data_IF_287163952309
#
_entry.id   IF_287163952309
#
_cell.length_a   1.000
_cell.length_b   1.000
_cell.length_c   1.000
_cell.angle_alpha   90.00
_cell.angle_beta   90.00
_cell.angle_gamma   90.00
#
_symmetry.space_group_name_H-M   'P 1'
#
loop_
_entity.id
_entity.type
_entity.pdbx_description
1 polymer ?
#
# COMPACT_ATOMS: atom_id res chain seq x y z
N UNK A 1 71.69 24.77 55.47
CA UNK A 1 71.71 25.20 56.82
C UNK A 1 70.37 24.89 57.08
N UNK A 2 69.59 24.56 57.40
CA UNK A 2 69.10 24.59 58.72
C UNK A 2 67.16 25.40 58.56
N UNK A 3 66.09 24.45 57.92
CA UNK A 3 65.21 24.06 59.38
C UNK A 3 63.85 25.38 59.04
N UNK A 4 62.80 25.36 58.61
CA UNK A 4 62.17 25.05 59.69
C UNK A 4 60.58 24.91 59.81
N UNK A 5 59.39 24.49 60.19
CA UNK A 5 58.04 24.53 60.89
C UNK A 5 56.93 24.51 60.06
N UNK A 6 56.15 23.49 59.95
CA UNK A 6 54.88 23.05 60.23
C UNK A 6 53.99 24.31 60.82
N UNK A 7 53.04 24.55 60.22
CA UNK A 7 51.39 24.79 60.65
C UNK A 7 50.65 24.48 59.77
N UNK A 8 49.71 23.48 60.61
CA UNK A 8 48.40 23.25 60.24
C UNK A 8 47.04 24.10 60.70
N UNK A 9 46.09 23.12 59.45
CA UNK A 9 44.72 24.06 59.74
C UNK A 9 44.29 23.04 58.70
N UNK A 10 43.18 22.77 59.48
CA UNK A 10 41.66 22.02 59.55
C UNK A 10 41.14 21.63 58.09
N UNK A 11 40.88 20.18 58.18
CA UNK A 11 40.38 19.32 57.09
C UNK A 11 38.39 20.15 57.30
N UNK A 12 38.13 21.03 55.43
CA UNK A 12 36.82 21.08 55.74
C UNK A 12 36.42 20.28 55.08
N UNK A 13 34.62 20.57 56.14
CA UNK A 13 33.37 19.76 55.81
C UNK A 13 32.89 19.58 54.91
N UNK A 14 33.21 18.71 53.64
CA UNK A 14 32.43 18.75 52.19
C UNK A 14 31.35 18.41 52.85
N UNK A 15 30.02 19.09 52.42
CA UNK A 15 28.56 18.68 52.62
C UNK A 15 28.32 17.53 51.33
N UNK A 16 28.30 16.70 51.48
CA UNK A 16 27.59 15.63 50.02
C UNK A 16 26.18 16.06 50.05
N UNK A 17 26.01 16.66 48.64
CA UNK A 17 23.94 16.59 48.66
C UNK A 17 24.13 15.09 47.66
N UNK A 18 23.01 14.53 48.97
CA UNK A 18 22.62 13.38 48.11
C UNK A 18 21.48 13.52 47.41
N UNK A 19 22.17 13.29 45.85
CA UNK A 19 21.30 13.47 44.54
C UNK A 19 19.91 12.37 45.15
N UNK A 20 18.46 12.81 45.29
CA UNK A 20 17.37 12.01 45.67
C UNK A 20 17.28 10.99 44.02
N UNK A 21 17.34 10.18 43.82
CA UNK A 21 17.37 9.50 42.81
C UNK A 21 15.46 9.54 42.46
N UNK A 22 14.53 10.33 42.32
CA UNK A 22 13.13 10.14 42.24
C UNK A 22 12.91 9.24 40.79
N UNK A 23 12.36 7.87 41.21
CA UNK A 23 11.69 7.18 40.07
C UNK A 23 10.81 8.03 39.39
N UNK A 24 10.82 8.64 38.00
CA UNK A 24 10.18 9.39 37.00
C UNK A 24 9.40 8.40 36.63
N UNK A 25 7.96 8.39 36.91
CA UNK A 25 6.55 7.84 36.55
C UNK A 25 6.97 8.45 35.13
N UNK A 26 7.51 8.02 34.54
CA UNK A 26 7.59 8.71 32.71
C UNK A 26 5.41 8.42 32.24
N UNK A 27 5.64 9.08 31.28
CA UNK A 27 3.98 8.90 30.82
C UNK A 27 4.16 7.28 30.47
N UNK A 28 3.35 6.83 30.64
CA UNK A 28 2.75 5.62 30.04
C UNK A 28 2.71 5.72 28.45
N UNK A 29 3.21 4.94 27.71
CA UNK A 29 3.36 4.74 26.19
C UNK A 29 1.60 5.15 26.15
N UNK A 30 1.43 6.59 25.35
CA UNK A 30 0.27 6.82 24.68
C UNK A 30 0.08 5.43 23.61
N UNK A 31 -0.84 4.86 24.20
CA UNK A 31 -1.04 3.66 23.42
C UNK A 31 -1.64 4.40 22.00
N UNK A 32 -0.59 4.60 20.96
CA UNK A 32 -1.35 4.76 19.42
C UNK A 32 -2.56 4.21 18.96
N UNK A 33 -3.69 4.77 19.23
CA UNK A 33 -4.84 4.02 18.54
C UNK A 33 -4.55 3.76 17.20
N UNK A 34 -4.15 2.57 16.82
CA UNK A 34 -3.78 1.65 15.48
C UNK A 34 -5.02 2.00 14.97
N UNK A 35 -4.74 2.92 14.01
CA UNK A 35 -5.76 3.38 13.35
C UNK A 35 -6.40 1.98 12.70
N UNK A 36 -8.14 2.08 13.34
CA UNK A 36 -9.00 1.55 13.40
C UNK A 36 -8.95 0.03 12.56
N UNK A 37 -8.07 -1.18 11.95
CA UNK A 37 -8.00 -1.82 10.86
C UNK A 37 -7.58 -1.28 9.63
N UNK A 38 -5.97 -0.92 9.05
CA UNK A 38 -6.08 -0.75 8.46
C UNK A 38 -4.77 -1.54 7.84
N UNK A 39 -4.75 -2.39 6.54
CA UNK A 39 -4.11 -3.23 5.70
C UNK A 39 -2.86 -3.54 5.48
N UNK A 40 -1.96 -2.50 6.57
CA UNK A 40 -0.55 -2.39 6.32
C UNK A 40 0.00 -1.66 5.08
N UNK A 41 -0.74 -2.17 3.86
CA UNK A 41 -0.29 -1.76 2.75
C UNK A 41 -1.01 -0.51 1.90
N UNK A 42 -0.92 0.83 1.70
CA UNK A 42 -1.21 2.05 1.52
C UNK A 42 -1.38 2.22 -0.11
N UNK A 43 -1.75 3.54 -0.47
CA UNK A 43 -2.52 3.69 -1.58
C UNK A 43 -1.27 3.51 -2.61
N UNK A 44 0.25 3.98 -2.23
CA UNK A 44 1.37 4.84 -2.54
C UNK A 44 1.93 3.45 -3.47
N UNK A 45 2.48 3.53 -4.61
CA UNK A 45 3.22 2.95 -5.93
C UNK A 45 4.27 2.51 -5.25
N UNK A 46 4.38 0.53 -4.85
CA UNK A 46 5.43 0.19 -4.69
C UNK A 46 6.04 -0.44 -5.97
N UNK A 47 7.16 -0.69 -6.41
CA UNK A 47 7.67 -2.02 -7.16
C UNK A 47 8.60 -3.21 -5.99
N UNK A 48 8.38 -3.68 -6.40
CA UNK A 48 9.04 -4.64 -5.72
C UNK A 48 10.18 -5.47 -5.78
N UNK A 49 11.48 -4.43 -6.69
CA UNK A 49 12.61 -4.72 -6.40
C UNK A 49 13.06 -3.33 -5.93
N UNK A 50 12.33 -2.46 -4.78
CA UNK A 50 12.35 -1.43 -3.73
C UNK A 50 12.99 -2.05 -2.29
N UNK A 51 12.53 -1.30 -1.40
CA UNK A 51 12.80 -1.17 0.10
C UNK A 51 12.61 -2.75 0.33
N UNK A 52 13.55 -4.06 -0.29
CA UNK A 52 13.85 -5.21 0.31
C UNK A 52 12.86 -6.10 -0.46
N UNK A 53 11.86 -5.58 -1.20
CA UNK A 53 10.76 -6.58 -2.46
C UNK A 53 12.17 -7.39 -2.66
N UNK A 54 11.08 -8.20 -3.68
CA UNK A 54 11.44 -9.13 -4.40
C UNK A 54 11.01 -8.99 -6.02
N UNK A 55 11.35 -9.21 -7.13
CA UNK A 55 11.61 -8.98 -8.17
C UNK A 55 10.37 -10.08 -8.83
N UNK A 56 9.40 -9.54 -9.51
CA UNK A 56 8.39 -10.78 -10.07
C UNK A 56 8.81 -11.38 -11.38
N UNK A 57 9.50 -11.15 -12.30
CA UNK A 57 9.49 -11.17 -13.09
C UNK A 57 8.75 -11.53 -14.06
N UNK A 58 8.24 -10.74 -14.34
CA UNK A 58 6.55 -10.54 -15.10
C UNK A 58 7.10 -10.59 -16.23
N UNK A 59 6.07 -10.81 -17.54
CA UNK A 59 6.26 -10.21 -18.86
C UNK A 59 5.78 -9.27 -18.95
N UNK A 60 6.24 -8.64 -19.93
CA UNK A 60 5.60 -7.20 -20.17
C UNK A 60 4.07 -7.39 -20.89
N UNK A 61 3.91 -8.36 -22.25
CA UNK A 61 3.44 -8.04 -22.58
C UNK A 61 1.94 -9.31 -22.21
N UNK A 62 2.21 -9.89 -20.90
CA UNK A 62 1.53 -10.65 -20.18
C UNK A 62 0.28 -9.24 -18.93
N UNK A 63 1.12 -8.84 -18.81
CA UNK A 63 0.65 -7.67 -17.77
C UNK A 63 -0.05 -6.35 -18.85
N UNK A 64 0.00 -5.89 -20.36
CA UNK A 64 -0.64 -5.65 -21.55
C UNK A 64 -1.92 -6.59 -21.17
N UNK A 65 -1.79 -7.88 -21.65
CA UNK A 65 -3.12 -8.58 -21.74
C UNK A 65 -3.40 -8.48 -20.35
N UNK A 66 -3.46 -8.70 -19.06
CA UNK A 66 -4.20 -8.40 -18.09
C UNK A 66 -4.82 -6.98 -18.32
N UNK A 67 -4.27 -6.21 -18.33
CA UNK A 67 -5.20 -4.95 -18.70
C UNK A 67 -6.27 -4.82 -20.05
N UNK A 68 -5.93 -5.32 -21.35
CA UNK A 68 -7.02 -5.58 -22.65
C UNK A 68 -7.80 -6.63 -21.77
N UNK A 69 -7.84 -7.90 -21.35
CA UNK A 69 -8.45 -8.63 -20.60
C UNK A 69 -9.91 -7.81 -19.65
N UNK A 70 -9.31 -7.49 -19.10
CA UNK A 70 -10.39 -6.81 -18.02
C UNK A 70 -11.33 -5.08 -18.66
N UNK A 71 -10.93 -4.60 -19.70
CA UNK A 71 -11.74 -4.07 -20.66
C UNK A 71 -12.51 -4.91 -21.19
N UNK A 72 -11.99 -6.11 -22.09
CA UNK A 72 -13.20 -7.16 -22.19
C UNK A 72 -14.34 -7.32 -21.34
N UNK A 73 -13.69 -7.32 -20.38
CA UNK A 73 -14.48 -7.89 -19.49
C UNK A 73 -15.26 -6.66 -18.67
N UNK A 74 -15.36 -5.43 -18.97
CA UNK A 74 -16.07 -4.59 -18.69
C UNK A 74 -16.82 -3.87 -19.76
N UNK A 75 -16.73 -4.75 -21.09
CA UNK A 75 -17.68 -4.95 -22.07
C UNK A 75 -18.64 -5.77 -22.42
N UNK A 76 -18.26 -6.55 -21.73
CA UNK A 76 -19.34 -8.13 -22.09
C UNK A 76 -19.22 -8.64 -20.68
N UNK A 77 -19.36 -8.20 -19.70
CA UNK A 77 -19.90 -9.33 -18.59
C UNK A 77 -21.34 -8.51 -18.11
N UNK A 78 -21.62 -7.26 -18.50
CA UNK A 78 -22.83 -6.62 -18.03
C UNK A 78 -22.87 -6.00 -16.44
N UNK A 79 -22.08 -6.64 -15.50
CA UNK A 79 -21.83 -5.30 -14.57
C UNK A 79 -19.99 -4.61 -14.36
N UNK A 80 -19.90 -3.39 -14.73
CA UNK A 80 -18.57 -2.91 -14.88
C UNK A 80 -18.12 -2.63 -13.81
N UNK A 81 -18.41 -3.12 -12.61
CA UNK A 81 -17.64 -2.60 -11.44
C UNK A 81 -17.44 -3.87 -10.86
N UNK A 82 -16.16 -4.12 -10.37
CA UNK A 82 -14.88 -4.94 -9.32
C UNK A 82 -15.48 -4.61 -8.07
N UNK A 83 -16.55 -5.31 -7.38
CA UNK A 83 -16.83 -4.44 -5.68
C UNK A 83 -16.34 -5.81 -4.85
N UNK A 84 -15.59 -5.13 -3.67
CA UNK A 84 -15.29 -6.21 -2.54
C UNK A 84 -15.84 -5.17 -1.45
N UNK A 85 -16.45 -5.83 -0.96
CA UNK A 85 -17.88 -5.71 0.30
C UNK A 85 -16.47 -5.38 1.66
N UNK A 86 -17.67 -4.71 2.69
CA UNK A 86 -16.66 -4.78 4.15
C UNK A 86 -16.49 -6.30 4.38
N UNK A 87 -15.36 -6.59 5.32
CA UNK A 87 -14.65 -7.70 5.72
C UNK A 87 -13.99 -7.41 6.86
N UNK A 88 -13.60 -8.61 7.57
CA UNK A 88 -12.87 -8.20 9.17
C UNK A 88 -11.58 -8.41 8.58
N UNK A 89 -10.73 -9.09 7.81
CA UNK A 89 -9.78 -9.11 7.34
C UNK A 89 -9.30 -8.47 6.19
N UNK A 90 -8.02 -8.47 5.75
CA UNK A 90 -7.35 -7.64 5.01
C UNK A 90 -7.25 -9.02 3.52
N UNK A 91 -8.45 -9.33 2.89
CA UNK A 91 -8.12 -10.20 1.74
C UNK A 91 -7.78 -9.62 0.41
N UNK A 92 -7.29 -10.16 -0.09
CA UNK A 92 -6.54 -10.35 -1.33
C UNK A 92 -7.28 -11.06 -2.20
N UNK A 93 -8.12 -10.86 -3.43
CA UNK A 93 -8.76 -11.14 -4.20
C UNK A 93 -7.72 -10.96 -5.73
N UNK A 94 -8.24 -12.36 -6.19
CA UNK A 94 -7.81 -12.77 -7.47
C UNK A 94 -8.79 -12.01 -8.79
N UNK A 95 -7.96 -10.80 -9.12
CA UNK A 95 -9.07 -10.97 -10.61
C UNK A 95 -9.41 -11.87 -11.55
N UNK A 96 -10.55 -11.89 -12.04
CA UNK A 96 -10.79 -12.59 -13.02
C UNK A 96 -10.28 -12.68 -14.38
N UNK A 97 -8.79 -13.05 -14.58
CA UNK A 97 -7.68 -12.93 -15.10
C UNK A 97 -7.87 -14.41 -16.11
N UNK A 98 -8.16 -14.63 -17.26
CA UNK A 98 -7.94 -15.96 -18.07
C UNK A 98 -6.94 -15.84 -18.83
N UNK A 99 -5.61 -16.60 -18.86
CA UNK A 99 -4.86 -16.29 -19.63
C UNK A 99 -3.54 -15.89 -19.58
N UNK A 100 -3.29 -15.27 -18.56
CA UNK A 100 -2.10 -14.18 -18.43
C UNK A 100 -1.33 -15.03 -18.01
N UNK A 101 -0.91 -16.08 -18.15
CA UNK A 101 0.43 -16.48 -18.22
C UNK A 101 1.43 -16.35 -16.74
N UNK A 102 2.17 -15.34 -17.30
CA UNK A 102 3.28 -15.28 -16.08
C UNK A 102 2.57 -14.18 -14.86
N UNK A 103 1.13 -13.58 -15.35
CA UNK A 103 1.46 -12.27 -14.00
C UNK A 103 -0.12 -13.26 -13.30
N UNK A 104 -0.05 -12.49 -12.30
CA UNK A 104 -1.38 -12.72 -11.22
C UNK A 104 -1.84 -11.73 -10.91
N UNK A 105 -2.90 -10.82 -11.32
CA UNK A 105 -3.17 -9.36 -10.58
C UNK A 105 -4.35 -9.68 -9.32
N UNK A 106 -3.75 -8.89 -8.51
CA UNK A 106 -4.88 -8.86 -7.58
C UNK A 106 -5.19 -7.56 -6.82
N UNK A 107 -6.80 -7.73 -6.43
CA UNK A 107 -7.53 -6.55 -6.04
C UNK A 107 -7.32 -6.36 -4.42
N UNK A 108 -6.80 -5.88 -3.70
CA UNK A 108 -6.72 -5.76 -2.41
C UNK A 108 -7.19 -4.59 -1.34
N UNK A 109 -8.02 -4.61 -0.31
CA UNK A 109 -8.12 -3.50 0.76
C UNK A 109 -7.18 -2.67 1.46
N UNK A 110 -7.32 -1.45 1.33
CA UNK A 110 -6.45 -0.81 2.11
C UNK A 110 -6.73 -0.88 3.54
N UNK A 111 -8.69 -0.78 3.90
CA UNK A 111 -9.12 -0.56 4.51
C UNK A 111 -10.35 -1.52 4.36
N UNK A 112 -10.29 -2.88 5.22
CA UNK A 112 -11.25 -3.53 5.14
C UNK A 112 -12.61 -3.54 5.50
N UNK A 113 -12.85 -2.30 6.03
CA UNK A 113 -14.61 -1.69 6.63
C UNK A 113 -14.94 -1.27 5.28
N UNK A 114 -13.96 -0.95 4.44
CA UNK A 114 -15.11 0.24 3.33
C UNK A 114 -15.78 -0.54 2.25
N UNK A 115 -17.04 -0.42 2.24
CA UNK A 115 -17.44 -0.93 0.92
C UNK A 115 -17.24 0.12 -0.17
N UNK A 116 -15.73 -0.86 -1.02
CA UNK A 116 -15.02 -0.87 -1.75
C UNK A 116 -15.41 -1.12 -3.89
N UNK A 117 -15.60 -0.03 -4.76
CA UNK A 117 -16.45 -0.54 -6.15
C UNK A 117 -15.23 0.42 -6.98
N UNK A 118 -14.75 -0.03 -7.74
CA UNK A 118 -14.21 0.27 -9.17
C UNK A 118 -14.58 -0.28 -10.22
N UNK A 119 -14.69 0.80 -11.36
CA UNK A 119 -14.76 -0.02 -12.85
C UNK A 119 -13.31 -0.95 -12.83
N UNK A 120 -13.62 -2.29 -14.04
CA UNK A 120 -12.94 -2.75 -15.01
C UNK A 120 -11.89 -1.70 -15.72
N UNK A 121 -12.76 -0.33 -16.01
CA UNK A 121 -11.96 0.09 -16.97
C UNK A 121 -10.62 1.07 -15.86
N UNK A 122 -11.11 1.13 -14.85
CA UNK A 122 -10.20 1.98 -13.85
C UNK A 122 -8.67 0.96 -13.54
N UNK A 123 -9.18 -0.26 -13.13
CA UNK A 123 -8.17 -1.07 -13.06
C UNK A 123 -7.35 -1.31 -14.03
N UNK A 124 -8.08 -1.70 -15.31
CA UNK A 124 -7.29 -2.22 -16.48
C UNK A 124 -6.31 -0.66 -16.80
N UNK A 125 -6.70 0.58 -16.29
CA UNK A 125 -5.75 1.82 -16.69
C UNK A 125 -4.44 1.79 -15.84
N UNK A 126 -4.83 1.44 -14.54
CA UNK A 126 -4.32 1.53 -13.52
C UNK A 126 -2.68 0.43 -13.85
N UNK A 127 -3.09 -0.82 -14.63
CA UNK A 127 -2.48 -1.74 -14.71
C UNK A 127 -1.40 -1.99 -15.64
N UNK A 128 -1.69 -1.24 -16.99
CA UNK A 128 -1.01 -0.90 -18.33
C UNK A 128 -1.37 1.12 -18.85
N UNK A 129 -2.28 1.30 -18.06
CA UNK A 129 -2.17 2.69 -18.41
C UNK A 129 -3.31 3.24 -19.86
N UNK A 130 -3.77 2.42 -20.24
CA UNK A 130 -4.72 2.21 -21.43
C UNK A 130 -3.89 1.98 -22.63
N UNK A 131 -5.19 1.95 -23.90
CA UNK A 131 -4.26 1.98 -25.14
C UNK A 131 -4.17 3.58 -26.01
N UNK A 132 -5.11 4.48 -25.31
CA UNK A 132 -5.05 5.85 -25.46
C UNK A 132 -4.10 6.75 -24.58
N UNK A 133 -3.49 6.15 -23.50
CA UNK A 133 -2.74 6.71 -22.40
C UNK A 133 -1.62 7.94 -23.03
N UNK A 134 -1.52 8.67 -22.60
CA UNK A 134 -0.20 9.54 -22.74
C UNK A 134 1.00 9.10 -22.24
N UNK A 135 1.66 9.42 -22.46
CA UNK A 135 3.77 9.43 -22.21
C UNK A 135 2.99 9.45 -20.03
N UNK A 136 2.76 10.34 -19.93
CA UNK A 136 2.40 10.37 -18.69
C UNK A 136 1.64 9.24 -17.96
N UNK A 137 0.33 9.57 -18.36
CA UNK A 137 -0.32 7.90 -17.84
C UNK A 137 0.19 6.94 -17.78
N UNK A 138 0.82 6.44 -19.04
CA UNK A 138 1.70 4.92 -19.14
C UNK A 138 2.38 4.98 -18.29
N UNK A 139 3.66 6.05 -17.55
CA UNK A 139 4.65 6.32 -16.56
C UNK A 139 3.97 5.96 -15.35
N UNK A 140 2.50 6.10 -15.02
CA UNK A 140 2.50 5.64 -13.56
C UNK A 140 1.39 4.59 -13.47
N UNK A 141 1.07 4.12 -14.51
CA UNK A 141 0.54 2.56 -14.49
C UNK A 141 1.74 1.74 -13.73
N UNK A 142 1.25 0.50 -13.19
CA UNK A 142 2.38 -0.50 -13.13
C UNK A 142 3.38 -1.03 -14.20
N UNK A 143 2.75 -1.28 -15.41
CA UNK A 143 3.55 -1.56 -16.87
C UNK A 143 4.55 -0.27 -16.78
N UNK A 144 4.30 0.85 -16.74
CA UNK A 144 5.33 1.61 -16.93
C UNK A 144 6.33 2.13 -15.51
N UNK A 145 5.70 2.45 -14.79
CA UNK A 145 6.74 2.24 -12.96
C UNK A 145 7.39 0.97 -12.54
N UNK A 146 6.75 -0.50 -12.66
CA UNK A 146 7.36 -1.21 -11.94
C UNK A 146 7.90 -1.91 -13.39
N UNK A 147 7.07 -2.33 -14.32
CA UNK A 147 7.64 -2.96 -15.75
C UNK A 147 7.71 -4.90 -14.99
N UNK A 148 8.26 -5.38 -15.29
CA UNK A 148 8.90 -7.00 -15.21
C UNK A 148 9.43 -7.28 -13.35
N UNK A 149 9.13 -6.03 -12.49
CA UNK A 149 9.29 -5.98 -11.61
C UNK A 149 7.92 -6.38 -10.54
N UNK A 150 6.87 -6.21 -11.37
CA UNK A 150 5.54 -6.69 -10.31
C UNK A 150 5.29 -5.10 -9.59
N UNK A 151 4.49 -5.13 -8.51
CA UNK A 151 4.10 -4.10 -7.65
C UNK A 151 2.95 -3.78 -7.28
N UNK A 152 2.65 -2.51 -6.42
CA UNK A 152 1.42 -2.26 -6.17
C UNK A 152 0.91 -0.98 -6.17
N UNK A 153 -0.31 -0.45 -6.64
CA UNK A 153 -0.73 0.87 -6.31
C UNK A 153 -2.10 0.99 -6.74
N UNK A 154 -2.51 2.01 -5.54
CA UNK A 154 -4.26 2.49 -5.55
C UNK A 154 -4.79 2.61 -6.94
N UNK A 155 -5.85 2.14 -7.29
CA UNK A 155 -6.64 2.34 -8.69
C UNK A 155 -6.30 3.50 -9.08
N UNK A 156 -6.27 3.61 -10.44
CA UNK A 156 -6.29 5.23 -11.21
C UNK A 156 -7.57 5.61 -11.43
N UNK A 157 -8.78 6.07 -10.94
CA UNK A 157 -10.51 6.35 -10.87
C UNK A 157 -10.66 7.41 -11.58
N UNK A 158 -11.17 7.01 -12.52
CA UNK A 158 -12.02 8.05 -13.52
C UNK A 158 -12.85 8.07 -12.62
N UNK A 159 -12.77 9.43 -11.76
CA UNK A 159 -14.74 9.66 -10.92
C UNK A 159 -15.79 10.21 -11.83
N UNK A 160 -15.44 10.52 -13.07
CA UNK A 160 -16.34 11.03 -13.80
C UNK A 160 -16.90 9.84 -14.39
N UNK A 161 -16.86 8.59 -14.65
CA UNK A 161 -16.96 7.79 -15.20
C UNK A 161 -18.90 7.24 -15.03
N UNK A 162 -19.83 7.35 -16.06
CA UNK A 162 -21.17 7.62 -15.69
C UNK A 162 -21.23 5.93 -14.73
N UNK A 163 -20.71 5.30 -14.93
CA UNK A 163 -20.75 3.95 -13.77
C UNK A 163 -21.20 4.11 -12.62
N UNK A 164 -20.28 5.37 -12.06
CA UNK A 164 -19.95 5.90 -10.75
C UNK A 164 -21.53 6.91 -10.40
N UNK A 165 -22.33 7.15 -11.80
CA UNK A 165 -23.10 8.31 -11.10
C UNK A 165 -24.47 7.53 -11.40
N UNK A 166 -24.55 6.23 -11.55
CA UNK A 166 -26.05 5.37 -11.24
C UNK A 166 -26.17 5.52 -10.06
N UNK A 167 -27.88 5.48 -9.70
CA UNK A 167 -28.64 5.76 -8.65
C UNK A 167 -27.91 4.58 -7.71
N UNK A 168 -28.21 3.08 -8.06
CA UNK A 168 -27.62 2.26 -7.55
C UNK A 168 -26.10 2.11 -7.05
N UNK A 169 -24.83 2.81 -7.58
CA UNK A 169 -23.88 3.14 -7.56
C UNK A 169 -23.63 4.08 -6.00
N UNK A 170 -24.42 5.28 -6.24
CA UNK A 170 -24.81 6.25 -4.99
C UNK A 170 -25.52 5.65 -3.76
N UNK A 171 -26.04 4.75 -4.00
CA UNK A 171 -27.00 4.20 -3.04
C UNK A 171 -26.55 3.09 -2.29
N UNK A 172 -25.31 2.56 -2.92
CA UNK A 172 -24.28 1.32 -2.02
C UNK A 172 -23.67 2.04 -1.08
N UNK A 173 -23.24 3.19 -1.28
CA UNK A 173 -22.44 3.90 -0.55
C UNK A 173 -20.81 3.46 -0.81
N UNK A 174 -20.58 2.88 -1.58
CA UNK A 174 -18.96 2.46 -1.96
C UNK A 174 -18.33 3.57 -2.25
N UNK A 175 -16.78 3.26 -2.31
CA UNK A 175 -15.45 3.91 -2.58
C UNK A 175 -14.55 3.54 -3.07
N UNK A 176 -14.16 4.29 -4.02
CA UNK A 176 -13.02 3.94 -5.01
C UNK A 176 -11.60 4.08 -4.19
N UNK A 177 -11.28 4.88 -3.05
CA UNK A 177 -10.13 4.90 -2.54
C UNK A 177 -9.63 4.01 -1.79
N UNK A 178 -10.67 2.38 -1.67
CA UNK A 178 -9.89 1.84 -0.73
C UNK A 178 -9.64 0.55 -1.42
N UNK A 179 -9.30 0.53 -2.36
CA UNK A 179 -8.74 -0.90 -3.10
C UNK A 179 -7.08 -0.05 -3.91
N UNK A 180 -6.58 -1.20 -3.29
CA UNK A 180 -4.86 -1.42 -4.71
C UNK A 180 -4.79 -2.28 -5.63
N UNK A 181 -3.76 -2.19 -6.72
CA UNK A 181 -4.16 -3.47 -7.58
C UNK A 181 -2.25 -3.87 -7.31
N UNK A 182 -2.32 -4.98 -7.29
CA UNK A 182 -1.15 -5.68 -7.11
C UNK A 182 -0.82 -6.67 -8.47
N UNK A 183 0.61 -6.68 -8.36
CA UNK A 183 0.80 -7.75 -10.09
C UNK A 183 2.20 -8.67 -9.51
N UNK A 184 1.60 -9.64 -9.57
CA UNK A 184 2.73 -10.65 -8.70
C UNK A 184 2.85 -11.93 -9.59
N UNK A 185 4.18 -12.83 -9.48
CA UNK A 185 4.16 -14.19 -10.65
C UNK A 185 3.22 -14.45 -9.93
N UNK A 186 3.21 -15.77 -11.18
CA UNK A 186 1.67 -16.56 -11.11
C UNK A 186 2.39 -17.92 -10.72
N UNK A 187 1.99 -17.75 -9.38
CA UNK A 187 2.49 -19.17 -8.87
C UNK A 187 2.16 -20.82 -9.52
N UNK A 188 1.62 -20.64 -9.92
CA UNK A 188 1.14 -21.53 -11.46
C UNK A 188 1.53 -21.62 -12.71
N UNK A 189 2.28 -20.67 -13.14
CA UNK A 189 2.93 -20.55 -13.96
C UNK A 189 4.73 -21.44 -14.17
N UNK A 190 4.73 -22.28 -14.69
CA UNK A 190 6.29 -23.49 -14.72
C UNK A 190 6.80 -22.65 -15.97
N UNK A 191 6.92 -21.71 -16.91
CA UNK A 191 8.19 -21.94 -18.01
C UNK A 191 6.93 -22.56 -19.36
#
# INVERSE_FOLDING_TARGET
MYTSTLLFISPLLTLGFAAVVGRGIGPAPSQLHETRAACGEGAQLVCYNTGGGTPQNLDLADIEYAGAYLRFLADNDGDPLWTMPPEFECSEWTLPLFGAATVLALAKHINPRTNSSVTYYDIANTIDGGPDATPEQKAASLLGACGTNGGQIQVNVNANDPAYLTPEYIASGAKHESIIIKLVRDPSWTG
#
